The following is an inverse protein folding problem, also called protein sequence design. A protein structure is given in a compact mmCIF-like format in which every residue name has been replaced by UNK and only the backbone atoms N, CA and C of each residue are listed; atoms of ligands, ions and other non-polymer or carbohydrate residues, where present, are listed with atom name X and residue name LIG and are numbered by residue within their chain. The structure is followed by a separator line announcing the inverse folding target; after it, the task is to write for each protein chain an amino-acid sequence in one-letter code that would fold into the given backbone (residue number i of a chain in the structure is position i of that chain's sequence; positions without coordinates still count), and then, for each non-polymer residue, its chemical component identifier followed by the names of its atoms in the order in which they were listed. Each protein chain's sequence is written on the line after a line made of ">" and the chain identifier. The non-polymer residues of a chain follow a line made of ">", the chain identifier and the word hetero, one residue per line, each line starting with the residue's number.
data_IF_757767703200
#
_entry.id   IF_757767703200
#
_cell.length_a   1.000
_cell.length_b   1.000
_cell.length_c   1.000
_cell.angle_alpha   90.00
_cell.angle_beta   90.00
_cell.angle_gamma   90.00
#
_symmetry.space_group_name_H-M   'P 1'
#
loop_
_entity.id
_entity.type
_entity.pdbx_description
1 polymer ?
#
# COMPACT_ATOMS: atom_id res chain seq x y z
N UNK A 1 8.05 0.50 28.88
CA UNK A 1 8.50 0.40 27.62
C UNK A 1 7.49 1.37 26.71
N UNK A 2 7.95 2.14 25.81
CA UNK A 2 6.93 2.35 24.77
C UNK A 2 5.32 1.91 24.37
N UNK A 3 4.49 2.67 24.36
CA UNK A 3 3.46 2.14 23.82
C UNK A 3 3.94 1.89 22.31
N UNK A 4 3.76 0.79 21.61
CA UNK A 4 3.81 0.12 19.86
C UNK A 4 2.76 1.51 19.58
N UNK A 5 3.07 2.37 18.39
CA UNK A 5 1.99 2.58 17.65
C UNK A 5 1.60 1.95 16.40
N UNK A 6 -0.10 1.73 16.25
CA UNK A 6 0.07 0.92 14.48
C UNK A 6 -0.92 1.74 14.13
N UNK A 7 -0.43 2.08 13.01
CA UNK A 7 -1.38 3.12 12.18
C UNK A 7 -2.26 1.94 10.86
N UNK A 8 -3.53 2.39 10.92
CA UNK A 8 -4.26 1.16 9.76
C UNK A 8 -5.09 2.64 9.34
N UNK A 9 -4.18 2.89 8.22
CA UNK A 9 -4.52 3.70 7.21
C UNK A 9 -5.89 2.94 5.43
N UNK A 10 -6.78 3.42 5.72
CA UNK A 10 -7.73 2.67 4.90
C UNK A 10 -8.52 4.03 4.27
N UNK A 11 -8.42 3.49 2.68
CA UNK A 11 -9.81 4.22 2.10
C UNK A 11 -11.17 3.30 2.04
N UNK A 12 -12.27 3.78 1.90
CA UNK A 12 -13.72 2.72 2.11
C UNK A 12 -14.29 3.66 1.07
N UNK A 13 -15.21 3.30 -0.34
CA UNK A 13 -15.97 4.03 -0.78
C UNK A 13 -17.84 3.30 -0.52
N UNK A 14 -17.65 2.41 -0.29
CA UNK A 14 -19.05 1.63 -0.23
C UNK A 14 -18.71 1.26 1.65
N UNK A 15 -18.05 1.20 2.40
CA UNK A 15 -18.17 0.64 4.02
C UNK A 15 -17.16 -0.85 4.34
N UNK A 16 -16.57 -1.36 3.47
CA UNK A 16 -16.46 -2.68 3.41
C UNK A 16 -14.95 -2.90 4.31
N UNK A 17 -14.54 -1.89 3.39
CA UNK A 17 -12.64 -2.00 3.70
C UNK A 17 -12.87 -1.20 5.57
N UNK A 18 -13.74 -0.17 5.58
CA UNK A 18 -14.06 0.29 6.89
C UNK A 18 -14.52 -0.59 7.91
N UNK A 19 -15.60 -1.73 7.58
CA UNK A 19 -15.74 -2.82 8.59
C UNK A 19 -14.59 -3.73 8.61
N UNK A 20 -13.60 -4.26 7.97
CA UNK A 20 -12.24 -4.28 8.25
C UNK A 20 -11.39 -3.86 9.07
N UNK A 21 -10.97 -2.70 8.31
CA UNK A 21 -10.11 -1.94 9.39
C UNK A 21 -10.30 -1.78 10.71
N UNK A 22 -11.47 -1.47 11.40
CA UNK A 22 -12.21 -1.96 12.87
C UNK A 22 -12.39 -2.71 12.84
N UNK A 23 -12.00 -3.91 12.79
CA UNK A 23 -11.93 -5.65 12.68
C UNK A 23 -10.18 -5.67 12.99
N UNK A 24 -9.66 -5.70 12.08
CA UNK A 24 -8.34 -5.29 12.21
C UNK A 24 -7.67 -4.46 13.47
N UNK A 25 -7.99 -3.16 13.49
CA UNK A 25 -7.92 -2.40 14.97
C UNK A 25 -8.27 -2.76 16.11
N UNK A 26 -9.26 -3.47 16.33
CA UNK A 26 -9.91 -4.31 17.53
C UNK A 26 -8.67 -5.57 17.85
N UNK A 27 -8.19 -6.30 16.84
CA UNK A 27 -7.12 -7.14 16.91
C UNK A 27 -6.26 -7.08 17.36
N UNK A 28 -5.48 -6.02 16.85
CA UNK A 28 -4.21 -5.20 16.89
C UNK A 28 -4.27 -4.56 18.40
N UNK A 29 -5.33 -4.21 19.15
CA UNK A 29 -5.56 -3.74 20.80
C UNK A 29 -5.57 -4.81 22.04
N UNK A 30 -5.50 -5.80 21.30
CA UNK A 30 -5.79 -7.25 22.07
C UNK A 30 -3.92 -7.01 22.35
N UNK A 31 -3.33 -6.58 21.34
CA UNK A 31 -1.86 -7.25 22.17
C UNK A 31 -1.22 -6.07 22.96
N UNK A 32 -0.92 -6.60 24.20
CA UNK A 32 -0.35 -5.78 25.10
C UNK A 32 0.75 -4.95 24.75
N UNK A 33 0.44 -3.73 25.10
CA UNK A 33 1.88 -2.47 24.47
C UNK A 33 1.62 -1.74 23.05
N UNK A 34 0.72 -2.36 22.65
CA UNK A 34 0.06 -1.69 20.91
C UNK A 34 -1.14 -0.91 21.23
N UNK A 35 -1.28 0.49 20.17
CA UNK A 35 -2.31 1.30 20.22
C UNK A 35 -2.26 1.49 19.21
N UNK A 36 -3.68 0.87 18.42
CA UNK A 36 -3.83 0.66 17.09
C UNK A 36 -5.17 2.27 16.55
N UNK A 37 -4.43 2.70 15.74
CA UNK A 37 -5.53 4.21 15.22
C UNK A 37 -5.89 4.18 13.79
N UNK A 38 -7.06 4.19 13.90
CA UNK A 38 -7.47 4.10 12.22
C UNK A 38 -7.58 6.27 11.58
N UNK A 39 -7.50 5.61 10.17
CA UNK A 39 -6.83 6.89 9.50
C UNK A 39 -7.70 6.59 7.87
N UNK A 40 -8.32 7.73 7.85
CA UNK A 40 -9.12 7.81 6.40
C UNK A 40 -7.51 8.77 5.59
N UNK A 41 -7.88 7.73 4.01
CA UNK A 41 -7.00 8.61 2.86
C UNK A 41 -8.00 9.59 2.51
N UNK A 42 -7.85 10.97 2.17
CA UNK A 42 -8.13 12.05 1.61
C UNK A 42 -9.11 11.23 0.13
N UNK A 43 -10.64 12.01 0.23
CA UNK A 43 -11.26 11.25 -1.32
C UNK A 43 -10.68 12.59 -2.01
N UNK A 44 -10.68 12.29 -3.51
CA UNK A 44 -10.71 12.70 -4.76
C UNK A 44 -11.45 12.82 -5.75
N UNK A 45 -12.39 11.74 -5.53
CA UNK A 45 -13.50 12.06 -6.33
C UNK A 45 -14.72 13.30 -6.19
N UNK A 46 -15.20 14.17 -6.92
CA UNK A 46 -16.40 15.10 -6.99
C UNK A 46 -17.40 14.36 -6.82
N UNK A 47 -18.16 14.98 -5.72
CA UNK A 47 -19.67 15.08 -5.25
C UNK A 47 -20.21 14.22 -6.29
N UNK A 48 -20.51 14.69 -7.82
CA UNK A 48 -21.26 14.07 -8.20
C UNK A 48 -20.93 12.98 -9.06
N UNK A 49 -19.77 12.70 -8.57
CA UNK A 49 -18.65 10.84 -8.92
C UNK A 49 -19.53 10.38 -7.82
N UNK A 50 -19.24 10.56 -6.75
CA UNK A 50 -20.00 10.48 -5.60
C UNK A 50 -21.28 9.81 -5.32
N UNK A 51 -22.19 10.63 -5.41
CA UNK A 51 -23.31 10.69 -5.72
C UNK A 51 -24.27 9.36 -6.91
N UNK A 52 -23.31 9.43 -7.80
CA UNK A 52 -23.33 8.28 -9.23
C UNK A 52 -23.28 6.52 -8.68
N UNK A 53 -22.20 7.01 -8.07
CA UNK A 53 -21.51 5.41 -7.92
C UNK A 53 -22.42 5.10 -6.38
N UNK A 54 -23.07 6.16 -5.45
CA UNK A 54 -23.86 5.69 -4.47
C UNK A 54 -22.28 5.12 -3.34
N UNK A 55 -21.56 6.27 -3.53
CA UNK A 55 -21.15 5.71 -2.06
C UNK A 55 -21.31 6.44 -1.17
N UNK A 56 -21.09 5.35 0.25
CA UNK A 56 -21.52 6.10 1.15
C UNK A 56 -20.67 6.76 2.09
N UNK A 57 -21.51 7.72 2.95
CA UNK A 57 -20.87 8.56 3.72
C UNK A 57 -19.55 8.17 4.62
N UNK A 58 -18.34 9.32 4.51
CA UNK A 58 -17.46 8.67 5.65
C UNK A 58 -17.50 8.51 7.08
N UNK A 59 -16.57 8.08 7.61
CA UNK A 59 -16.78 8.08 8.84
C UNK A 59 -16.34 9.16 9.37
N UNK A 60 -17.38 10.06 10.27
CA UNK A 60 -17.29 10.90 11.12
C UNK A 60 -15.99 11.30 12.34
N UNK A 61 -16.08 10.07 12.87
CA UNK A 61 -14.97 9.51 13.79
C UNK A 61 -14.00 8.93 13.69
N UNK A 62 -13.31 9.00 12.45
CA UNK A 62 -11.85 8.58 11.92
C UNK A 62 -11.28 10.28 11.34
N UNK A 63 -10.24 10.37 11.78
CA UNK A 63 -9.32 11.58 10.92
C UNK A 63 -9.16 11.13 9.50
N UNK A 64 -9.29 12.01 8.84
CA UNK A 64 -8.42 12.08 7.55
C UNK A 64 -6.28 12.09 7.95
N UNK A 65 -5.82 11.02 7.16
CA UNK A 65 -4.05 11.42 7.47
C UNK A 65 -3.38 12.11 6.21
N UNK A 66 -2.66 13.11 6.51
CA UNK A 66 -1.42 13.68 5.79
C UNK A 66 -0.46 12.81 5.78
N UNK A 67 0.23 12.82 4.60
CA UNK A 67 1.46 12.25 4.52
C UNK A 67 2.67 12.06 5.62
N UNK A 68 2.54 13.50 6.28
CA UNK A 68 3.66 13.44 7.11
C UNK A 68 3.44 12.73 8.61
N UNK A 69 2.28 12.45 8.67
CA UNK A 69 1.92 11.65 9.86
C UNK A 69 1.85 10.22 10.12
N UNK A 70 2.70 9.79 8.88
CA UNK A 70 2.96 8.21 9.34
C UNK A 70 4.44 8.14 9.84
N UNK A 71 4.77 9.11 10.09
CA UNK A 71 6.25 9.38 10.98
C UNK A 71 5.88 8.94 12.49
N UNK A 72 4.69 9.36 12.67
CA UNK A 72 3.98 8.99 13.87
C UNK A 72 4.13 7.53 14.30
N UNK A 73 3.76 6.67 13.46
CA UNK A 73 3.55 5.00 13.67
C UNK A 73 5.09 4.23 13.87
N UNK A 74 4.75 3.20 14.38
CA UNK A 74 6.10 2.28 14.29
C UNK A 74 5.86 0.98 13.25
N UNK A 75 4.14 0.95 12.70
CA UNK A 75 3.98 0.16 11.59
C UNK A 75 2.37 0.47 11.47
N UNK A 76 2.23 -0.28 10.03
CA UNK A 76 1.36 -0.20 9.19
C UNK A 76 0.41 -1.13 8.97
N UNK A 77 -1.09 -1.06 9.01
CA UNK A 77 -1.75 -1.80 7.76
C UNK A 77 -2.63 -0.75 6.81
N UNK A 78 -2.20 -0.65 5.25
CA UNK A 78 -2.98 0.10 4.53
C UNK A 78 -4.28 -0.59 3.91
N UNK A 79 -5.61 -0.25 3.63
CA UNK A 79 -6.38 -0.72 3.39
C UNK A 79 -7.01 -0.03 2.10
N UNK A 80 -7.64 -1.05 1.17
CA UNK A 80 -8.30 -0.43 0.40
C UNK A 80 -9.33 -1.52 -0.81
N UNK A 81 -10.04 -1.01 -1.61
CA UNK A 81 -10.89 -1.50 -2.41
C UNK A 81 -9.72 -1.96 -3.60
N UNK A 82 -9.73 -3.34 -4.05
CA UNK A 82 -9.46 -3.63 -5.47
C UNK A 82 -10.38 -2.93 -6.44
N UNK A 83 -9.63 -1.73 -7.25
CA UNK A 83 -9.14 -1.43 -8.42
C UNK A 83 -9.05 -1.70 -9.76
N UNK A 84 -9.83 -2.78 -10.79
CA UNK A 84 -9.01 -3.70 -11.77
C UNK A 84 -8.08 -4.06 -11.39
N UNK A 85 -7.99 -4.73 -10.13
CA UNK A 85 -6.51 -5.59 -9.76
C UNK A 85 -5.41 -5.03 -9.30
N UNK A 86 -5.76 -3.32 -8.93
CA UNK A 86 -5.05 -1.94 -8.50
C UNK A 86 -5.56 -1.19 -7.76
N UNK A 87 -5.07 -0.63 -6.41
CA UNK A 87 -5.28 -0.08 -5.91
C UNK A 87 -6.21 1.32 -6.15
N UNK A 88 -7.15 1.50 -5.03
CA UNK A 88 -8.18 3.09 -5.65
C UNK A 88 -7.16 4.21 -5.78
N UNK A 89 -7.45 5.24 -6.76
CA UNK A 89 -6.42 6.34 -7.35
C UNK A 89 -6.66 7.13 -6.12
N UNK A 90 -7.42 7.16 -5.19
CA UNK A 90 -7.30 7.95 -3.98
C UNK A 90 -6.25 7.28 -3.53
N UNK A 91 -5.89 6.36 -2.78
CA UNK A 91 -5.00 5.47 -2.25
C UNK A 91 -3.67 5.83 -2.58
N UNK A 92 -3.51 5.36 -4.08
CA UNK A 92 -1.93 5.79 -5.29
C UNK A 92 -1.96 7.21 -4.98
N UNK A 93 -3.04 8.32 -4.84
CA UNK A 93 -2.55 9.70 -4.60
C UNK A 93 -1.75 10.16 -3.30
N UNK A 94 -2.17 9.24 -2.45
CA UNK A 94 -1.75 9.38 -1.11
C UNK A 94 -0.70 9.05 -1.21
N UNK A 95 0.17 7.84 -1.84
CA UNK A 95 1.61 7.04 -1.88
C UNK A 95 1.69 8.42 -2.71
N UNK A 96 1.39 8.68 -3.56
CA UNK A 96 2.48 9.71 -4.45
C UNK A 96 2.75 10.96 -4.15
N UNK A 97 2.01 11.20 -2.65
CA UNK A 97 2.42 12.70 -2.04
C UNK A 97 3.16 12.01 -0.75
N UNK A 98 3.78 10.73 -0.12
CA UNK A 98 4.93 10.74 0.04
C UNK A 98 6.19 10.76 0.15
N UNK A 99 6.60 11.60 -1.21
CA UNK A 99 8.04 11.54 -1.82
C UNK A 99 8.87 11.94 -1.06
N UNK A 100 8.83 13.13 -0.42
CA UNK A 100 9.81 14.25 0.70
C UNK A 100 10.10 12.90 2.16
N UNK A 101 9.03 11.54 1.87
CA UNK A 101 9.26 10.78 3.36
C UNK A 101 10.14 9.66 2.57
N UNK A 102 10.25 9.20 1.06
CA UNK A 102 10.99 8.23 0.13
C UNK A 102 12.06 9.04 0.52
N UNK A 103 12.48 10.22 0.11
CA UNK A 103 13.81 11.13 -0.22
C UNK A 103 14.59 10.65 0.86
N UNK A 104 13.84 10.75 2.38
CA UNK A 104 14.63 10.79 3.42
C UNK A 104 14.92 9.58 4.22
N UNK A 105 14.20 8.44 3.65
CA UNK A 105 14.01 7.11 4.40
C UNK A 105 13.27 7.11 5.08
N UNK A 106 12.43 7.81 5.50
CA UNK A 106 12.13 7.95 7.03
C UNK A 106 11.00 7.25 7.26
N UNK A 107 10.43 6.53 6.15
CA UNK A 107 9.70 4.93 6.62
C UNK A 107 9.97 3.88 6.25
N UNK A 108 11.62 3.41 6.26
CA UNK A 108 12.27 2.56 6.17
C UNK A 108 12.50 2.02 7.04
N UNK A 109 12.54 0.22 7.25
CA UNK A 109 12.38 -0.47 8.32
C UNK A 109 11.15 -0.22 9.06
N UNK A 110 9.88 0.37 8.92
CA UNK A 110 8.37 0.29 9.76
C UNK A 110 8.30 -1.26 9.21
N UNK A 111 7.51 -2.11 9.91
CA UNK A 111 7.05 -3.42 9.52
C UNK A 111 5.26 -2.65 8.72
N UNK A 112 5.15 -3.18 7.60
CA UNK A 112 3.70 -2.91 6.60
C UNK A 112 3.34 -4.10 6.23
N UNK A 113 1.43 -4.32 6.17
CA UNK A 113 1.13 -4.82 5.17
C UNK A 113 -0.37 -4.32 5.07
N UNK A 114 -1.00 -5.07 3.62
CA UNK A 114 -2.30 -5.07 3.26
C UNK A 114 -3.47 -5.66 3.78
N UNK A 115 -4.41 -4.78 3.31
CA UNK A 115 -5.93 -5.60 3.31
C UNK A 115 -6.40 -5.15 2.42
N UNK A 116 -7.82 -5.80 1.54
CA UNK A 116 -8.48 -5.54 0.63
C UNK A 116 -9.68 -6.14 0.47
N UNK A 117 -10.61 -5.33 -0.03
CA UNK A 117 -11.74 -5.99 -0.19
C UNK A 117 -12.00 -5.77 -1.77
N UNK A 118 -13.02 -6.63 -2.34
CA UNK A 118 -13.32 -6.71 -3.38
C UNK A 118 -14.72 -7.15 -4.01
N UNK A 119 -15.50 -6.68 -4.78
CA UNK A 119 -17.52 -7.17 -4.91
C UNK A 119 -17.48 -8.39 -5.72
N UNK A 120 -16.39 -9.13 -5.60
CA UNK A 120 -16.72 -11.14 -6.10
C UNK A 120 -14.99 -11.52 -6.09
N UNK A 121 -15.37 -12.92 -6.07
CA UNK A 121 -14.45 -13.89 -6.06
C UNK A 121 -13.26 -13.94 -7.43
N UNK A 122 -12.42 -13.71 -7.55
CA UNK A 122 -11.66 -13.81 -8.53
C UNK A 122 -11.29 -12.02 -9.33
N UNK A 123 -12.23 -11.42 -8.26
CA UNK A 123 -11.97 -9.57 -9.27
C UNK A 123 -10.69 -8.91 -8.93
N UNK A 124 -9.41 -9.72 -8.77
CA UNK A 124 -8.22 -9.47 -8.74
C UNK A 124 -7.55 -9.25 -7.34
N UNK A 125 -8.35 -9.90 -6.46
CA UNK A 125 -7.85 -9.68 -5.30
C UNK A 125 -6.19 -10.26 -4.58
N UNK A 126 -5.40 -10.98 -5.54
CA UNK A 126 -4.40 -10.85 -5.27
C UNK A 126 -3.90 -10.14 -6.47
N UNK A 127 -3.75 -9.46 -7.27
CA UNK A 127 -3.08 -8.63 -8.04
C UNK A 127 -3.16 -7.35 -7.76
N UNK A 128 -4.55 -6.75 -6.73
CA UNK A 128 -4.64 -5.74 -5.95
C UNK A 128 -3.05 -5.91 -4.82
N UNK A 129 -2.85 -6.79 -4.65
CA UNK A 129 -2.08 -6.98 -3.06
C UNK A 129 -0.88 -7.34 -3.73
N UNK A 130 -0.38 -7.59 -4.75
CA UNK A 130 0.62 -7.64 -5.57
C UNK A 130 1.14 -6.77 -6.25
N UNK A 131 -0.12 -5.71 -6.72
CA UNK A 131 0.57 -4.76 -7.55
C UNK A 131 1.22 -3.37 -6.03
N UNK A 132 0.42 -3.56 -5.09
CA UNK A 132 0.66 -2.70 -4.25
C UNK A 132 2.13 -2.95 -3.77
N UNK A 133 2.51 -4.16 -3.39
CA UNK A 133 3.67 -4.70 -2.73
C UNK A 133 5.07 -3.64 -2.87
N UNK A 134 4.79 -3.18 -4.82
CA UNK A 134 5.96 -1.95 -5.21
C UNK A 134 5.73 -1.00 -4.26
N UNK A 135 4.85 -0.36 -3.78
CA UNK A 135 5.25 1.11 -2.99
C UNK A 135 5.50 0.79 -1.44
N UNK A 136 5.44 -0.01 -0.60
CA UNK A 136 6.34 -0.78 0.30
C UNK A 136 7.71 -0.53 0.13
N UNK A 137 7.63 -1.83 -0.58
CA UNK A 137 9.22 -2.16 -1.10
C UNK A 137 10.08 -0.78 -1.66
N UNK A 138 9.75 0.30 -2.49
CA UNK A 138 10.36 1.09 -2.58
C UNK A 138 10.38 2.02 -1.31
N UNK A 139 9.71 2.02 -0.57
CA UNK A 139 10.55 2.99 0.88
C UNK A 139 11.08 2.21 1.62
N UNK A 140 11.96 1.75 1.20
CA UNK A 140 12.88 1.01 1.68
C UNK A 140 14.16 1.62 1.07
N UNK A 141 15.42 1.63 2.14
CA UNK A 141 16.73 2.54 1.96
C UNK A 141 17.02 2.38 0.35
N UNK A 142 16.82 2.03 -0.84
CA UNK A 142 17.41 1.48 -1.79
C UNK A 142 19.03 1.46 -1.50
N UNK A 143 19.36 1.13 -0.84
CA UNK A 143 21.26 1.01 -0.70
C UNK A 143 21.86 -0.78 -0.91
N UNK A 144 20.64 -1.43 -0.54
CA UNK A 144 21.15 -2.54 -1.93
C UNK A 144 22.02 -2.58 -2.97
N UNK A 145 22.82 -3.41 -2.74
CA UNK A 145 23.56 -3.89 -4.32
C UNK A 145 22.95 -5.47 -4.38
N UNK A 146 22.82 -5.61 -6.02
CA UNK A 146 23.53 -6.34 -6.79
C UNK A 146 23.86 -7.57 -5.68
N UNK A 147 23.23 -8.76 -5.74
CA UNK A 147 24.17 -10.16 -5.08
C UNK A 147 25.03 -10.20 -6.48
N UNK A 148 26.07 -11.27 -6.10
CA UNK A 148 26.78 -12.16 -6.84
C UNK A 148 25.71 -13.05 -7.97
N UNK A 149 24.69 -13.57 -7.28
CA UNK A 149 23.64 -14.61 -8.28
C UNK A 149 23.04 -13.36 -8.87
N UNK A 150 22.29 -12.14 -8.51
CA UNK A 150 21.91 -11.19 -9.76
C UNK A 150 22.77 -10.91 -11.03
N UNK A 151 23.99 -10.58 -10.15
CA UNK A 151 24.85 -10.36 -11.43
C UNK A 151 24.96 -11.12 -12.21
N UNK A 152 25.20 -12.59 -11.86
CA UNK A 152 25.46 -13.57 -12.98
C UNK A 152 24.03 -14.02 -13.51
N UNK A 153 23.12 -14.22 -12.99
CA UNK A 153 22.01 -14.00 -13.72
C UNK A 153 21.41 -12.65 -15.54
N UNK A 154 21.95 -11.66 -14.26
CA UNK A 154 22.01 -10.60 -15.58
C UNK A 154 22.86 -10.71 -16.97
N UNK A 155 23.89 -10.99 -16.39
CA UNK A 155 25.06 -11.16 -17.24
C UNK A 155 24.79 -12.43 -18.68
N UNK A 156 24.24 -13.46 -17.59
CA UNK A 156 23.23 -14.67 -18.72
C UNK A 156 22.39 -14.36 -19.49
N UNK A 157 21.52 -13.56 -18.97
CA UNK A 157 20.30 -12.88 -19.57
C UNK A 157 20.93 -12.21 -20.75
N UNK A 158 21.93 -11.10 -20.49
CA UNK A 158 22.58 -10.04 -21.74
C UNK A 158 23.21 -11.23 -22.68
N UNK A 159 23.58 -12.34 -22.47
CA UNK A 159 24.49 -13.07 -23.29
C UNK A 159 23.78 -13.92 -24.12
N UNK A 160 22.58 -14.45 -23.70
CA UNK A 160 21.46 -15.29 -23.90
C UNK A 160 20.58 -14.43 -25.22
N UNK A 161 20.11 -13.13 -24.87
CA UNK A 161 19.03 -12.37 -25.75
C UNK A 161 20.28 -12.25 -26.98
N UNK A 162 21.14 -11.76 -26.71
CA UNK A 162 22.29 -11.27 -27.97
C UNK A 162 22.81 -12.43 -28.99
N UNK A 163 23.16 -13.66 -28.09
CA UNK A 163 22.88 -15.12 -29.25
C UNK A 163 21.67 -15.08 -30.25
N UNK A 164 20.80 -15.02 -29.41
CA UNK A 164 19.38 -15.26 -29.67
C UNK A 164 19.00 -14.15 -31.51
N UNK A 165 19.59 -12.89 -31.10
CA UNK A 165 19.57 -11.79 -31.77
C UNK A 165 20.31 -12.28 -33.28
N UNK A 166 21.75 -12.50 -32.61
CA UNK A 166 22.41 -12.77 -33.75
C UNK A 166 22.23 -13.86 -34.60
N UNK A 167 21.99 -15.09 -33.99
CA UNK A 167 21.40 -15.95 -34.75
C UNK A 167 20.26 -15.35 -36.12
N UNK A 168 19.51 -14.92 -35.17
CA UNK A 168 18.08 -14.08 -36.25
C UNK A 168 18.39 -12.82 -36.86
N UNK A 169 19.36 -12.10 -36.91
CA UNK A 169 19.91 -11.08 -37.93
C UNK A 169 20.81 -11.41 -39.32
N UNK A 170 21.26 -12.77 -38.70
CA UNK A 170 22.25 -13.79 -39.81
C UNK A 170 20.94 -15.02 -40.34
#
# INVERSE_FOLDING_TARGET
>A
MGTTKIYIVFYSLHGHVEIMAREIQRGANTVQGVEATLWQVPETLSNSILNKVKANPKADDVPVILPEQLLEADGFLFGFPSRFGVMASQFKAFFDATHELWATQALAGKPAGFFWSTGFYGGGQELAAFTAITQLAHHADGSRQPSELELQQAFYQGKYVSEITKKLKG
#
